data_IF_829259761749
#
_entry.id   IF_829259761749
#
_cell.length_a   1.000
_cell.length_b   1.000
_cell.length_c   1.000
_cell.angle_alpha   90.00
_cell.angle_beta   90.00
_cell.angle_gamma   90.00
#
_symmetry.space_group_name_H-M   'P 1'
#
loop_
_entity.id
_entity.type
_entity.pdbx_description
1 polymer ?
#
# COMPACT_ATOMS: atom_id res chain seq x y z
N UNK A 1 -22.51 24.35 15.33
CA UNK A 1 -23.55 23.81 14.08
C UNK A 1 -23.76 22.62 14.78
N UNK A 2 -25.38 22.28 14.88
CA UNK A 2 -26.05 21.32 15.22
C UNK A 2 -26.60 19.91 14.20
N UNK A 3 -25.55 19.27 14.17
CA UNK A 3 -25.58 17.86 13.50
C UNK A 3 -26.66 17.22 13.39
N UNK A 4 -27.43 17.20 15.13
CA UNK A 4 -28.42 16.45 15.26
C UNK A 4 -29.77 16.57 14.60
N UNK A 5 -29.92 18.10 14.53
CA UNK A 5 -31.16 18.73 13.46
C UNK A 5 -30.93 18.41 12.35
N UNK A 6 -29.63 18.50 11.76
CA UNK A 6 -29.75 18.57 10.15
C UNK A 6 -29.39 16.65 9.96
N UNK A 7 -29.12 16.09 10.62
CA UNK A 7 -29.18 14.48 10.64
C UNK A 7 -30.57 13.99 10.67
N UNK A 8 -31.38 14.63 11.04
CA UNK A 8 -32.94 14.36 11.44
C UNK A 8 -33.63 15.03 10.32
N UNK A 9 -33.61 15.91 9.60
CA UNK A 9 -33.69 16.22 8.10
C UNK A 9 -33.20 15.15 7.23
N UNK A 10 -32.01 15.08 7.47
CA UNK A 10 -31.61 13.93 5.87
C UNK A 10 -31.53 12.89 6.21
N UNK A 11 -32.22 12.13 7.36
CA UNK A 11 -32.84 11.19 7.76
C UNK A 11 -34.31 10.95 7.30
N UNK A 12 -35.18 12.05 6.93
CA UNK A 12 -36.29 12.32 6.86
C UNK A 12 -36.48 12.47 5.33
N UNK A 13 -35.63 12.75 4.58
CA UNK A 13 -35.67 13.06 2.74
C UNK A 13 -34.92 11.61 2.24
N UNK A 14 -34.56 11.30 3.24
CA UNK A 14 -33.87 9.87 2.64
C UNK A 14 -33.04 10.12 1.19
N UNK A 15 -32.88 11.49 1.02
CA UNK A 15 -32.06 12.21 -0.58
C UNK A 15 -30.53 11.96 -0.28
N UNK A 16 -29.74 10.76 -1.10
CA UNK A 16 -28.62 10.41 -0.91
C UNK A 16 -27.36 12.10 -1.17
N UNK A 17 -28.04 12.59 -2.62
CA UNK A 17 -26.95 13.86 -2.64
C UNK A 17 -27.31 14.73 -0.89
N UNK A 18 -28.32 14.55 -0.22
CA UNK A 18 -28.04 15.29 1.10
C UNK A 18 -27.52 14.37 2.17
N UNK A 19 -27.54 13.55 1.82
CA UNK A 19 -26.60 12.90 2.74
C UNK A 19 -25.06 12.66 2.42
N UNK A 20 -24.66 12.74 1.46
CA UNK A 20 -23.41 12.99 0.95
C UNK A 20 -22.85 14.20 1.32
N UNK A 21 -23.48 15.64 0.93
CA UNK A 21 -23.15 16.83 1.66
C UNK A 21 -22.87 16.74 3.44
N UNK A 22 -24.08 16.20 3.99
CA UNK A 22 -23.49 16.12 5.43
C UNK A 22 -22.52 15.19 5.95
N UNK A 23 -22.12 13.99 5.02
CA UNK A 23 -20.75 13.26 5.41
C UNK A 23 -19.76 13.93 5.33
N UNK A 24 -19.66 15.30 4.10
CA UNK A 24 -18.61 15.86 4.06
C UNK A 24 -18.78 16.84 5.17
N UNK A 25 -19.83 17.70 5.01
CA UNK A 25 -19.48 18.53 6.15
C UNK A 25 -19.12 18.26 7.55
N UNK A 26 -19.48 16.73 8.32
CA UNK A 26 -19.20 16.10 8.92
C UNK A 26 -17.54 15.97 9.27
N UNK A 27 -16.96 15.43 7.82
CA UNK A 27 -15.49 15.16 7.89
C UNK A 27 -14.77 16.79 7.87
N UNK A 28 -15.14 17.62 7.81
CA UNK A 28 -14.55 19.20 7.89
C UNK A 28 -14.04 19.00 9.35
N UNK A 29 -14.90 18.78 10.20
CA UNK A 29 -14.77 18.90 11.74
C UNK A 29 -15.29 17.30 12.63
N UNK A 30 -14.31 15.90 12.18
CA UNK A 30 -14.95 15.02 12.40
C UNK A 30 -14.75 14.79 14.38
N UNK A 31 -16.20 14.26 14.82
CA UNK A 31 -16.01 13.96 16.43
C UNK A 31 -16.39 12.42 16.52
N UNK A 32 -16.47 12.16 17.49
CA UNK A 32 -17.12 10.72 18.17
C UNK A 32 -17.91 10.40 17.87
N UNK A 33 -18.85 11.54 17.90
CA UNK A 33 -20.68 11.58 18.11
C UNK A 33 -21.22 11.28 16.62
N UNK A 34 -20.16 11.34 16.00
CA UNK A 34 -20.39 11.32 14.57
C UNK A 34 -20.78 9.92 13.91
N UNK A 35 -20.11 8.87 14.94
CA UNK A 35 -20.13 7.68 14.54
C UNK A 35 -21.70 7.19 14.20
N UNK A 36 -22.36 8.00 15.18
CA UNK A 36 -23.67 7.26 15.74
C UNK A 36 -24.73 7.38 14.28
N UNK A 37 -24.10 8.18 13.45
CA UNK A 37 -24.80 8.60 12.38
C UNK A 37 -24.62 7.72 11.15
N UNK A 38 -23.44 7.92 11.18
CA UNK A 38 -22.76 6.45 9.98
C UNK A 38 -23.13 5.31 10.63
N UNK A 39 -23.33 4.75 11.57
CA UNK A 39 -23.82 2.97 12.36
C UNK A 39 -25.36 3.07 11.16
N UNK A 40 -25.48 4.44 11.19
CA UNK A 40 -27.35 4.67 11.09
C UNK A 40 -27.41 4.09 9.59
N UNK A 41 -26.71 4.80 8.91
CA UNK A 41 -26.73 4.83 7.62
C UNK A 41 -26.38 3.69 6.66
N UNK A 42 -25.28 3.14 7.67
CA UNK A 42 -24.62 1.69 7.53
C UNK A 42 -25.74 0.41 7.58
N UNK A 43 -26.18 0.54 8.80
CA UNK A 43 -27.39 -0.41 8.85
C UNK A 43 -28.76 0.01 8.51
N UNK A 44 -29.52 0.90 7.84
CA UNK A 44 -30.52 0.88 7.47
C UNK A 44 -30.63 1.51 5.95
N UNK A 45 -29.42 2.04 5.18
CA UNK A 45 -29.57 1.82 3.58
C UNK A 45 -29.28 0.41 3.13
N UNK A 46 -30.03 0.21 2.32
CA UNK A 46 -29.65 -1.31 0.88
C UNK A 46 -28.52 -0.96 0.73
N UNK A 47 -27.82 -2.04 -0.06
CA UNK A 47 -26.49 -1.87 -0.16
C UNK A 47 -26.74 -1.02 -2.11
N UNK A 48 -27.61 -0.97 -2.80
CA UNK A 48 -27.37 0.28 -3.62
C UNK A 48 -27.43 1.80 -3.42
N UNK A 49 -28.19 1.89 -2.01
CA UNK A 49 -28.21 3.58 -1.41
C UNK A 49 -26.62 3.61 -0.85
N UNK A 50 -25.97 2.39 -0.20
CA UNK A 50 -25.25 2.74 0.68
C UNK A 50 -23.67 3.01 -0.52
N UNK A 51 -23.53 2.41 -1.21
CA UNK A 51 -22.36 2.29 -2.85
C UNK A 51 -22.40 3.74 -3.09
N UNK A 52 -23.84 4.29 -3.28
CA UNK A 52 -23.84 5.89 -3.41
C UNK A 52 -23.41 7.10 -2.43
N UNK A 53 -22.96 6.65 -1.26
CA UNK A 53 -22.49 7.29 -0.11
C UNK A 53 -21.32 6.85 0.56
N UNK A 54 -20.57 5.81 -0.28
CA UNK A 54 -19.98 5.10 0.35
C UNK A 54 -18.17 5.50 0.09
N UNK A 55 -18.26 6.38 -0.77
CA UNK A 55 -17.22 7.14 -0.66
C UNK A 55 -16.61 8.26 0.16
N UNK A 56 -18.20 8.57 0.36
CA UNK A 56 -18.10 9.84 1.36
C UNK A 56 -18.00 9.54 3.16
N UNK A 57 -18.38 8.15 3.60
CA UNK A 57 -18.73 7.10 4.15
C UNK A 57 -17.12 6.88 4.78
N UNK A 58 -16.40 5.76 3.86
CA UNK A 58 -14.97 5.90 4.11
C UNK A 58 -14.18 6.92 4.13
N UNK A 59 -14.09 8.12 3.78
CA UNK A 59 -13.47 9.24 3.81
C UNK A 59 -13.46 10.19 5.46
N UNK A 60 -14.85 10.15 5.77
CA UNK A 60 -15.29 10.57 6.78
C UNK A 60 -14.34 9.62 8.27
N UNK A 61 -14.84 7.98 8.12
CA UNK A 61 -14.11 7.45 8.83
C UNK A 61 -12.76 6.99 9.25
N UNK A 62 -11.79 7.65 7.62
CA UNK A 62 -10.26 8.30 7.67
C UNK A 62 -10.37 9.60 8.72
N UNK A 63 -10.94 10.27 8.15
CA UNK A 63 -10.78 11.44 8.78
C UNK A 63 -11.01 11.45 10.59
N UNK A 64 -11.78 11.03 10.81
CA UNK A 64 -12.15 10.56 12.94
C UNK A 64 -11.13 9.85 12.96
N UNK A 65 -11.14 8.84 12.37
CA UNK A 65 -9.72 7.23 12.72
C UNK A 65 -8.47 8.33 12.99
N UNK A 66 -7.71 9.47 12.25
CA UNK A 66 -6.76 9.83 12.58
C UNK A 66 -6.91 10.94 14.03
N UNK A 67 -7.85 10.83 14.40
CA UNK A 67 -8.71 11.56 15.89
C UNK A 67 -8.44 10.63 16.87
N UNK A 68 -9.11 9.50 16.77
CA UNK A 68 -9.66 8.53 17.74
C UNK A 68 -9.91 7.25 17.39
N UNK A 69 -10.24 6.30 18.24
CA UNK A 69 -10.08 5.27 17.92
C UNK A 69 -11.45 4.78 17.23
N UNK A 70 -11.13 3.82 16.18
CA UNK A 70 -12.33 3.66 15.60
C UNK A 70 -12.61 2.42 15.99
N UNK A 71 -14.16 1.64 16.35
CA UNK A 71 -14.53 0.69 17.25
C UNK A 71 -14.41 -0.69 15.56
N UNK A 72 -13.91 -1.79 15.76
CA UNK A 72 -14.07 -2.91 15.16
C UNK A 72 -15.11 -2.99 14.19
N UNK A 73 -15.97 -2.66 14.77
CA UNK A 73 -17.69 -2.77 13.57
C UNK A 73 -17.25 -1.41 11.98
N UNK A 74 -16.14 -0.70 12.49
CA UNK A 74 -16.21 0.34 11.24
C UNK A 74 -15.14 -0.23 10.65
N UNK A 75 -13.97 -0.75 11.41
CA UNK A 75 -12.29 -1.44 10.63
C UNK A 75 -13.39 -2.34 9.99
N UNK A 76 -13.69 -3.35 10.53
CA UNK A 76 -14.23 -4.35 9.60
C UNK A 76 -14.93 -3.91 8.35
N UNK A 77 -16.38 -2.98 8.90
CA UNK A 77 -16.49 -2.15 7.35
C UNK A 77 -15.92 -2.09 6.57
N UNK A 78 -14.97 -0.99 6.74
CA UNK A 78 -14.02 -0.01 5.68
C UNK A 78 -13.07 -1.91 4.98
N UNK A 79 -12.69 -2.79 5.59
CA UNK A 79 -11.84 -3.95 5.02
C UNK A 79 -12.75 -4.87 3.96
N UNK A 80 -14.35 -4.67 4.84
CA UNK A 80 -15.12 -5.80 3.71
C UNK A 80 -15.14 -4.89 2.63
N UNK A 81 -15.82 -3.47 2.51
CA UNK A 81 -15.83 -2.94 0.97
C UNK A 81 -14.45 -2.81 -0.16
N UNK A 82 -13.60 -2.91 0.74
CA UNK A 82 -12.77 -3.22 -0.21
C UNK A 82 -12.56 -4.07 -1.17
N UNK A 83 -12.97 -5.14 -1.39
CA UNK A 83 -13.26 -6.50 -2.45
C UNK A 83 -14.65 -6.21 -3.29
N UNK A 84 -15.92 -5.38 -2.61
CA UNK A 84 -16.90 -5.05 -3.41
C UNK A 84 -17.02 -3.84 -4.01
N UNK A 85 -16.13 -2.68 -3.75
CA UNK A 85 -16.10 -1.24 -4.39
C UNK A 85 -15.02 -1.54 -5.70
N UNK A 86 -15.95 -0.05 -6.03
CA UNK A 86 -14.88 0.26 -7.60
C UNK A 86 -13.72 0.93 -7.01
N UNK A 87 -12.68 1.22 -7.84
CA UNK A 87 -11.22 1.98 -7.93
C UNK A 87 -11.35 2.70 -6.82
N UNK A 88 -12.24 3.90 -6.99
CA UNK A 88 -12.04 5.11 -6.35
C UNK A 88 -12.20 4.77 -4.60
N UNK A 89 -13.39 4.25 -4.51
CA UNK A 89 -13.56 3.83 -3.20
C UNK A 89 -12.37 3.12 -2.78
N UNK A 90 -11.69 2.13 -3.28
CA UNK A 90 -11.06 1.42 -3.18
C UNK A 90 -9.58 2.14 -2.61
N UNK A 91 -9.23 3.33 -3.25
CA UNK A 91 -8.08 4.11 -3.26
C UNK A 91 -8.70 5.15 -1.62
N UNK A 92 -9.86 5.50 -1.64
CA UNK A 92 -10.19 6.49 -0.54
C UNK A 92 -9.60 5.18 0.72
N UNK A 93 -10.52 3.89 0.55
CA UNK A 93 -10.07 2.95 1.81
C UNK A 93 -8.98 2.58 2.26
N UNK A 94 -7.68 2.58 1.31
CA UNK A 94 -6.04 2.82 1.46
C UNK A 94 -5.43 4.10 1.81
N UNK A 95 -5.94 5.46 1.69
CA UNK A 95 -6.53 6.50 2.43
C UNK A 95 -6.37 6.82 3.51
N UNK A 96 -7.62 6.36 3.83
CA UNK A 96 -8.27 6.32 5.40
C UNK A 96 -7.45 5.30 6.32
N UNK A 97 -7.28 4.24 5.75
CA UNK A 97 -6.13 3.12 6.70
C UNK A 97 -5.05 3.77 6.82
N UNK A 98 -4.27 4.68 5.82
CA UNK A 98 -3.04 5.22 6.02
C UNK A 98 -3.14 6.46 7.40
N UNK A 99 -4.48 7.23 7.52
CA UNK A 99 -4.51 8.44 8.50
C UNK A 99 -5.07 7.57 9.96
N UNK A 100 -5.64 6.22 9.78
CA UNK A 100 -6.14 5.39 10.71
C UNK A 100 -4.61 4.60 11.62
N UNK A 101 -3.86 4.51 10.27
CA UNK A 101 -2.44 3.75 11.00
C UNK A 101 -1.80 4.99 12.12
N UNK A 102 -1.64 6.08 11.31
CA UNK A 102 -0.75 7.12 12.26
C UNK A 102 -1.34 7.25 13.92
N UNK A 103 -2.60 6.85 14.45
CA UNK A 103 -3.20 6.90 15.93
C UNK A 103 -3.08 6.02 16.38
N UNK A 104 -2.88 4.34 15.71
CA UNK A 104 -2.61 2.95 15.95
C UNK A 104 -2.33 1.94 15.39
N UNK A 105 -2.06 0.89 15.70
CA UNK A 105 -1.71 -0.08 15.06
C UNK A 105 -2.72 -0.46 14.62
N UNK A 106 -3.08 -1.23 13.30
CA UNK A 106 -3.92 -2.03 12.51
C UNK A 106 -4.29 -3.44 13.39
N UNK A 107 -5.42 -3.90 12.17
CA UNK A 107 -6.21 -5.46 12.68
C UNK A 107 -5.11 -5.55 11.10
N UNK A 108 -5.19 -7.25 11.55
CA UNK A 108 -4.35 -7.96 10.60
C UNK A 108 -5.18 -8.00 9.19
N UNK A 109 -6.74 -8.42 9.11
CA UNK A 109 -7.04 -8.04 7.67
C UNK A 109 -7.09 -7.08 7.59
N UNK A 110 -6.70 -5.24 7.72
CA UNK A 110 -5.88 -3.79 7.13
C UNK A 110 -4.88 -4.12 6.38
N UNK A 111 -4.13 -5.11 7.24
CA UNK A 111 -2.72 -5.64 6.70
C UNK A 111 -2.76 -6.57 5.69
N UNK A 112 -3.59 -7.57 4.95
CA UNK A 112 -3.68 -7.96 3.72
C UNK A 112 -4.90 -7.32 2.95
N UNK A 113 -5.05 -6.31 3.35
CA UNK A 113 -5.70 -5.53 2.04
C UNK A 113 -4.61 -4.47 2.00
N UNK A 114 -3.70 -3.98 2.57
CA UNK A 114 -2.59 -2.58 2.13
C UNK A 114 -1.63 -3.95 1.72
N UNK A 115 -1.01 -5.24 1.49
CA UNK A 115 -0.49 -5.65 1.29
C UNK A 115 -1.21 -6.62 -0.29
N UNK A 116 -1.81 -6.93 -0.30
CA UNK A 116 -2.97 -7.20 -1.97
C UNK A 116 -3.22 -5.50 -2.41
N UNK A 117 -3.19 -4.21 -2.09
CA UNK A 117 -3.42 -3.61 -3.12
C UNK A 117 -1.92 -3.00 -3.71
N UNK A 118 -0.95 -3.36 -3.41
CA UNK A 118 0.19 -3.21 -3.76
C UNK A 118 0.24 -4.06 -5.59
N UNK A 119 -0.69 -4.92 -5.75
CA UNK A 119 -1.02 -5.64 -7.11
C UNK A 119 -2.26 -5.30 -7.65
N UNK A 120 -2.38 -4.14 -7.34
CA UNK A 120 -3.87 -3.77 -8.07
C UNK A 120 -3.17 -2.95 -9.19
N UNK A 121 -4.05 -2.89 -10.32
CA UNK A 121 -3.87 -2.50 -11.78
C UNK A 121 -3.86 -0.27 -12.10
N UNK A 122 -4.76 0.07 -10.83
CA UNK A 122 -4.74 0.99 -10.73
C UNK A 122 -4.01 2.03 -9.49
N UNK A 123 -2.49 2.63 -10.67
CA UNK A 123 -2.07 2.99 -9.74
C UNK A 123 -1.86 4.03 -8.69
N UNK A 124 -3.26 4.99 -8.77
CA UNK A 124 -3.62 5.69 -7.78
C UNK A 124 -3.06 4.68 -6.17
N UNK A 125 -3.90 3.52 -6.18
CA UNK A 125 -4.16 2.09 -5.15
C UNK A 125 -2.45 2.59 -4.65
N UNK A 126 -1.56 2.07 -5.71
CA UNK A 126 -0.42 1.36 -5.22
C UNK A 126 0.28 2.38 -5.02
N UNK A 127 0.00 4.03 -5.19
CA UNK A 127 1.34 5.12 -4.80
C UNK A 127 0.59 5.19 -3.31
N UNK A 128 -1.01 5.05 -3.28
CA UNK A 128 -1.67 5.01 -1.85
C UNK A 128 -0.90 4.19 -0.71
N UNK A 129 -0.98 3.36 -1.07
CA UNK A 129 -0.16 1.76 -0.43
C UNK A 129 1.56 2.08 -0.13
N UNK A 130 1.99 2.69 -1.48
CA UNK A 130 3.43 2.95 -1.06
C UNK A 130 3.66 4.46 -0.27
N UNK A 131 2.73 5.48 -0.11
CA UNK A 131 2.81 6.19 0.96
C UNK A 131 2.35 5.58 2.05
N UNK A 132 2.16 4.69 2.79
CA UNK A 132 1.92 3.84 3.97
C UNK A 132 3.49 2.96 4.49
N UNK A 133 4.23 2.87 3.34
CA UNK A 133 4.71 2.03 3.76
C UNK A 133 6.46 3.58 3.59
N UNK A 134 6.05 4.54 3.46
CA UNK A 134 6.74 5.54 3.41
C UNK A 134 6.99 6.06 5.17
N UNK A 135 5.97 5.91 5.22
CA UNK A 135 5.86 6.36 7.03
C UNK A 135 6.04 4.94 8.72
N UNK A 136 6.66 4.09 7.78
CA UNK A 136 7.23 2.79 8.13
C UNK A 136 8.52 3.11 8.77
N UNK A 137 8.42 3.14 9.53
CA UNK A 137 10.31 2.36 10.41
C UNK A 137 10.58 1.41 9.54
N UNK A 138 10.06 0.17 9.61
CA UNK A 138 10.36 -1.28 9.21
C UNK A 138 8.80 -1.78 8.79
N UNK A 139 8.91 -2.43 7.59
CA UNK A 139 8.53 -3.52 6.16
C UNK A 139 8.93 -4.79 6.58
N UNK A 140 7.89 -5.11 6.66
CA UNK A 140 8.22 -6.84 6.94
C UNK A 140 9.05 -7.43 5.48
N UNK A 141 9.44 -8.46 5.79
CA UNK A 141 10.42 -9.06 4.51
C UNK A 141 9.32 -9.81 3.26
N UNK A 142 8.52 -10.20 3.74
CA UNK A 142 6.92 -10.89 2.95
C UNK A 142 6.55 -9.68 2.06
N UNK A 143 6.59 -8.19 2.38
CA UNK A 143 6.16 -7.27 1.42
C UNK A 143 7.20 -6.59 0.96
N UNK A 144 8.22 -6.62 1.29
CA UNK A 144 9.27 -6.08 0.34
C UNK A 144 9.57 -6.89 -0.88
N UNK A 145 9.34 -8.26 -0.87
CA UNK A 145 9.30 -9.04 -2.70
C UNK A 145 8.26 -8.02 -3.34
N UNK A 146 6.91 -7.89 -2.99
CA UNK A 146 6.06 -7.41 -3.55
C UNK A 146 6.05 -5.96 -4.09
N UNK A 147 6.66 -4.81 -3.20
CA UNK A 147 7.70 -3.86 -3.70
C UNK A 147 8.49 -4.06 -4.37
N UNK A 148 9.52 -5.02 -4.27
CA UNK A 148 10.51 -5.39 -5.34
C UNK A 148 9.81 -5.12 -6.91
N UNK A 149 8.63 -5.98 -6.65
CA UNK A 149 8.01 -6.34 -7.70
C UNK A 149 7.90 -5.06 -8.88
N UNK A 150 7.53 -4.19 -8.05
CA UNK A 150 7.09 -2.80 -8.46
C UNK A 150 8.27 -1.93 -9.11
N UNK A 151 9.62 -2.35 -8.81
CA UNK A 151 10.45 -1.54 -10.05
C UNK A 151 10.26 -1.56 -11.66
N UNK A 152 9.17 -2.68 -11.66
CA UNK A 152 9.26 -2.97 -13.06
C UNK A 152 8.24 -1.85 -13.72
N UNK A 153 7.56 -0.98 -12.21
CA UNK A 153 6.81 -0.12 -13.12
C UNK A 153 6.91 0.86 -14.27
N UNK A 154 5.73 0.99 -15.45
CA UNK A 154 6.03 2.37 -16.20
C UNK A 154 6.13 3.68 -15.57
N UNK A 155 5.29 3.43 -14.33
CA UNK A 155 5.47 4.92 -13.78
C UNK A 155 6.55 4.95 -13.12
N UNK A 156 7.22 6.55 -13.41
CA UNK A 156 8.61 6.90 -13.01
C UNK A 156 8.34 7.37 -11.47
N UNK A 157 7.00 7.63 -11.09
CA UNK A 157 6.82 7.97 -9.82
C UNK A 157 6.52 6.98 -8.81
N UNK A 158 6.27 5.97 -9.16
CA UNK A 158 6.21 4.62 -8.14
C UNK A 158 7.56 4.24 -8.56
N UNK A 159 8.57 3.97 -9.16
CA UNK A 159 9.50 3.63 -9.21
C UNK A 159 10.63 3.88 -8.16
N UNK A 160 10.32 5.62 -8.51
CA UNK A 160 11.11 6.21 -7.25
C UNK A 160 10.96 6.57 -5.96
N UNK A 161 9.52 6.07 -5.42
CA UNK A 161 9.20 5.65 -4.23
C UNK A 161 9.57 4.23 -3.83
N UNK A 162 9.17 3.16 -4.44
CA UNK A 162 9.85 2.10 -4.69
C UNK A 162 10.82 2.12 -3.68
N UNK A 163 12.15 2.69 -4.58
CA UNK A 163 13.54 2.81 -4.71
C UNK A 163 13.63 3.62 -3.04
N UNK A 164 13.45 4.40 -2.64
CA UNK A 164 13.44 5.46 -1.58
C UNK A 164 12.94 4.37 -0.51
N UNK A 165 12.15 3.32 -0.51
CA UNK A 165 11.83 2.79 0.40
C UNK A 165 12.48 1.59 0.43
N UNK A 166 13.00 0.98 -0.99
CA UNK A 166 13.94 -0.24 -0.72
C UNK A 166 15.14 0.16 0.24
N UNK A 167 15.86 1.17 -0.62
CA UNK A 167 17.21 1.44 0.29
C UNK A 167 16.98 2.20 1.80
N UNK A 168 15.72 2.24 2.50
CA UNK A 168 16.13 2.41 3.69
C UNK A 168 15.53 1.22 4.58
N UNK A 169 15.36 0.04 3.67
CA UNK A 169 14.58 -1.29 4.26
C UNK A 169 15.49 -2.24 4.12
N UNK A 170 16.66 -2.34 2.91
CA UNK A 170 17.46 -3.21 3.38
C UNK A 170 18.65 -2.45 3.17
N UNK A 171 19.28 -2.84 4.36
CA UNK A 171 20.45 -2.75 4.77
C UNK A 171 21.99 -2.85 4.00
N UNK A 172 22.05 -4.30 3.56
CA UNK A 172 23.20 -4.79 3.17
C UNK A 172 22.46 -5.96 1.87
N UNK A 173 23.67 -6.22 1.02
CA UNK A 173 23.93 -6.92 0.13
C UNK A 173 23.11 -8.33 0.57
N UNK A 174 23.86 -8.91 1.89
CA UNK A 174 23.46 -9.92 2.79
C UNK A 174 21.90 -9.95 3.03
N UNK A 175 21.21 -8.81 3.34
CA UNK A 175 20.24 -8.51 3.75
C UNK A 175 19.60 -9.20 2.06
N UNK A 176 19.36 -8.09 1.24
CA UNK A 176 19.14 -8.49 -0.27
C UNK A 176 18.95 -9.81 -0.47
N UNK A 177 19.91 -10.44 -0.58
CA UNK A 177 19.86 -11.74 -1.19
C UNK A 177 19.28 -12.93 0.06
N UNK A 178 19.31 -12.32 1.13
CA UNK A 178 18.04 -13.15 2.07
C UNK A 178 16.52 -12.84 1.80
N UNK A 179 16.06 -11.56 1.81
CA UNK A 179 15.12 -10.98 1.10
C UNK A 179 14.22 -12.04 -0.22
N UNK A 180 15.20 -11.88 -1.34
CA UNK A 180 15.29 -13.08 -2.47
C UNK A 180 15.11 -14.26 -2.40
N UNK A 181 16.12 -15.02 -1.01
CA UNK A 181 16.23 -16.49 -1.36
C UNK A 181 14.57 -16.91 -0.34
N UNK A 182 14.26 -16.07 0.51
CA UNK A 182 12.95 -16.19 1.53
C UNK A 182 11.94 -16.15 0.51
N UNK A 183 11.13 -17.53 1.08
CA UNK A 183 9.73 -17.80 -0.28
C UNK A 183 10.19 -18.40 -1.50
N UNK A 184 11.54 -18.40 -1.78
CA UNK A 184 11.62 -18.96 -3.41
C UNK A 184 11.69 -16.61 -4.12
N UNK A 185 11.65 -16.32 -3.57
CA UNK A 185 11.34 -14.61 -3.78
C UNK A 185 11.84 -14.39 -5.59
N UNK A 186 13.26 -14.97 -5.54
CA UNK A 186 13.87 -14.84 -6.59
C UNK A 186 13.25 -15.23 -8.29
N UNK A 187 12.50 -15.65 -8.17
CA UNK A 187 11.54 -17.00 -8.91
C UNK A 187 10.73 -15.85 -9.72
N UNK A 188 10.14 -14.91 -9.10
CA UNK A 188 9.27 -13.66 -9.66
C UNK A 188 9.61 -13.01 -10.62
N UNK A 189 10.86 -12.64 -10.12
CA UNK A 189 11.64 -11.22 -10.60
C UNK A 189 11.85 -11.34 -12.11
N UNK A 190 11.68 -10.67 -13.20
CA UNK A 190 12.02 -10.43 -14.57
C UNK A 190 13.22 -9.48 -14.37
N UNK A 191 13.91 -9.80 -15.61
CA UNK A 191 15.37 -9.39 -16.06
C UNK A 191 15.09 -7.82 -15.94
N UNK A 192 14.33 -7.01 -15.77
CA UNK A 192 13.92 -5.74 -15.74
C UNK A 192 14.14 -5.01 -14.06
N UNK A 193 13.42 -5.91 -13.22
CA UNK A 193 13.48 -6.02 -11.89
C UNK A 193 15.01 -6.07 -11.34
N UNK A 194 15.59 -7.40 -11.69
CA UNK A 194 16.72 -7.70 -11.22
C UNK A 194 18.03 -6.77 -11.79
N UNK A 195 17.72 -5.79 -12.95
CA UNK A 195 18.91 -4.76 -13.27
C UNK A 195 18.52 -3.68 -12.52
N UNK A 196 17.27 -3.11 -12.09
CA UNK A 196 17.44 -1.98 -11.11
C UNK A 196 17.45 -2.78 -9.90
N UNK A 197 17.40 -3.89 -9.20
CA UNK A 197 18.10 -3.61 -8.08
C UNK A 197 20.11 -3.88 -7.94
N UNK A 198 20.48 -4.35 -9.02
CA UNK A 198 21.68 -4.52 -9.37
C UNK A 198 22.38 -2.41 -9.33
N UNK A 199 21.51 -2.31 -10.21
CA UNK A 199 21.36 -0.71 -10.22
C UNK A 199 21.93 -0.26 -8.82
N UNK A 200 20.57 -0.37 -7.87
CA UNK A 200 20.43 0.03 -6.93
C UNK A 200 21.33 0.21 -5.61
N UNK A 201 21.97 -1.43 -5.61
CA UNK A 201 22.11 -1.88 -4.07
C UNK A 201 24.08 -1.64 -4.69
N UNK A 202 24.70 -1.97 -5.81
CA UNK A 202 25.18 -2.24 -5.73
C UNK A 202 26.71 -1.15 -6.89
N UNK A 203 26.92 -0.09 -6.18
CA UNK A 203 27.82 0.86 -6.70
C UNK A 203 29.14 0.78 -7.45
N UNK A 204 29.66 -0.07 -6.88
CA UNK A 204 31.00 -0.46 -7.47
C UNK A 204 30.70 -2.40 -7.48
N UNK A 205 31.96 -2.09 -8.38
CA UNK A 205 32.85 -3.53 -8.91
C UNK A 205 32.74 -4.69 -7.70
N UNK A 206 33.49 -4.01 -6.25
CA UNK A 206 33.57 -5.20 -5.56
C UNK A 206 32.28 -5.39 -4.81
N UNK A 207 31.52 -4.77 -4.82
CA UNK A 207 29.96 -5.30 -4.40
C UNK A 207 29.16 -6.06 -5.35
N UNK A 208 29.42 -5.77 -6.12
CA UNK A 208 28.87 -6.39 -7.16
C UNK A 208 29.18 -7.45 -7.08
N UNK A 209 30.77 -7.87 -7.26
CA UNK A 209 31.31 -9.23 -7.25
C UNK A 209 30.97 -10.17 -6.15
N UNK A 210 30.99 -9.57 -4.90
CA UNK A 210 30.50 -10.24 -3.53
C UNK A 210 28.94 -10.86 -3.45
N UNK A 211 28.10 -10.30 -4.32
CA UNK A 211 26.73 -10.46 -4.60
C UNK A 211 26.96 -11.27 -5.90
N UNK A 212 27.84 -11.48 -6.97
CA UNK A 212 28.12 -12.60 -7.63
C UNK A 212 27.94 -13.89 -6.83
N UNK A 213 29.30 -13.51 -6.29
CA UNK A 213 29.45 -15.32 -5.29
C UNK A 213 28.55 -15.32 -4.50
N UNK A 214 27.63 -14.40 -4.07
CA UNK A 214 26.18 -14.99 -3.32
C UNK A 214 25.10 -15.65 -4.19
N UNK A 215 25.26 -15.08 -5.13
CA UNK A 215 23.99 -15.82 -6.23
C UNK A 215 24.63 -17.18 -6.61
N UNK A 216 26.15 -17.60 -6.98
CA UNK A 216 26.57 -18.78 -7.53
C UNK A 216 26.50 -19.96 -5.96
N UNK A 217 26.87 -19.56 -5.16
CA UNK A 217 26.89 -20.42 -4.15
C UNK A 217 25.83 -20.86 -3.77
N UNK A 218 24.52 -19.98 -3.86
CA UNK A 218 22.84 -19.99 -3.48
C UNK A 218 22.48 -21.03 -3.67
N UNK A 219 21.44 -22.29 -3.60
CA UNK A 219 20.64 -23.41 -4.07
C UNK A 219 19.48 -22.81 -4.86
N UNK A 220 19.65 -21.95 -5.47
CA UNK A 220 18.59 -21.42 -6.20
C UNK A 220 18.65 -22.37 -7.78
N UNK A 221 17.22 -22.15 -8.46
CA UNK A 221 17.19 -22.62 -9.72
C UNK A 221 18.26 -22.17 -10.54
N UNK A 222 19.11 -23.24 -11.04
CA UNK A 222 19.99 -23.05 -11.95
C UNK A 222 19.86 -21.76 -13.27
N UNK A 223 18.56 -22.00 -13.91
CA UNK A 223 17.75 -21.31 -15.15
C UNK A 223 17.93 -19.58 -14.12
N UNK A 224 17.44 -19.25 -13.00
CA UNK A 224 17.42 -17.67 -12.56
C UNK A 224 18.55 -17.62 -12.14
N UNK A 225 20.02 -18.19 -11.48
CA UNK A 225 21.39 -18.07 -11.66
C UNK A 225 21.50 -17.60 -12.39
N UNK A 226 21.42 -17.82 -13.70
CA UNK A 226 21.73 -17.07 -15.27
C UNK A 226 21.11 -15.91 -15.70
N UNK A 227 20.32 -16.05 -14.88
CA UNK A 227 19.74 -14.45 -15.68
C UNK A 227 20.25 -13.23 -14.63
N UNK A 228 20.07 -13.75 -13.44
CA UNK A 228 21.02 -12.48 -12.52
C UNK A 228 22.40 -12.60 -13.05
N UNK A 229 23.28 -13.72 -12.71
CA UNK A 229 24.41 -13.49 -13.12
C UNK A 229 24.73 -12.48 -14.50
N UNK A 230 23.66 -12.79 -15.66
CA UNK A 230 23.84 -12.15 -16.87
C UNK A 230 23.54 -10.69 -16.60
N UNK A 231 22.59 -10.28 -15.98
CA UNK A 231 22.68 -8.83 -15.70
C UNK A 231 23.85 -7.98 -14.91
N UNK A 232 24.30 -9.08 -13.87
CA UNK A 232 25.61 -8.81 -13.34
C UNK A 232 26.89 -8.54 -14.30
N UNK A 233 27.18 -9.62 -15.01
CA UNK A 233 28.00 -9.35 -16.08
C UNK A 233 27.49 -7.92 -16.80
N UNK A 234 26.29 -8.21 -17.71
CA UNK A 234 26.01 -6.25 -17.76
C UNK A 234 26.20 -5.07 -17.54
N UNK A 235 26.19 -4.77 -16.12
CA UNK A 235 26.53 -3.88 -15.63
C UNK A 235 27.84 -3.62 -14.78
N UNK A 236 28.38 -4.76 -14.48
CA UNK A 236 29.86 -4.75 -14.26
C UNK A 236 30.73 -3.77 -15.57
N UNK A 237 30.51 -4.63 -16.84
CA UNK A 237 30.94 -3.81 -18.09
C UNK A 237 30.64 -1.81 -17.77
N UNK A 238 29.31 -1.70 -17.56
CA UNK A 238 29.07 -0.17 -17.66
C UNK A 238 30.24 0.42 -16.19
N UNK A 239 29.73 -0.40 -14.95
CA UNK A 239 31.07 0.08 -14.26
C UNK A 239 32.23 0.50 -14.58
N UNK A 240 32.90 -0.71 -14.79
CA UNK A 240 34.43 -0.43 -15.51
C UNK A 240 34.90 0.18 -16.90
N UNK A 241 33.83 0.43 -17.47
CA UNK A 241 33.89 1.84 -18.44
C UNK A 241 33.52 3.07 -18.15
N UNK A 242 33.20 3.72 -16.74
CA UNK A 242 33.04 4.28 -16.11
C UNK A 242 34.30 5.15 -15.57
N UNK A 243 34.90 4.22 -15.18
CA UNK A 243 36.24 4.48 -14.56
C UNK A 243 37.42 5.17 -15.71
#
# INVERSE_FOLDING_TARGET
MNFDKIFKRVKETGNLTEINDFLLELSQDPKADGLKYIKYFITNLNSTQLDQILLNTIYFLGELGQKVALEDYFLNFINQQFYHSDRWVRDEIIKSLRKIQNSRTFPKESWKIIEGALREDYEPIVNSVLDIFEQLNEIRPEIIKEIILLLDSTNNKIKQKVQEILERNINNKEELVSILTLNENYKSLTKSCIRSLVILFFQSAITLEQFRESIEKSNWEESKKVEFLKEIDTYQRILLRGI
#
